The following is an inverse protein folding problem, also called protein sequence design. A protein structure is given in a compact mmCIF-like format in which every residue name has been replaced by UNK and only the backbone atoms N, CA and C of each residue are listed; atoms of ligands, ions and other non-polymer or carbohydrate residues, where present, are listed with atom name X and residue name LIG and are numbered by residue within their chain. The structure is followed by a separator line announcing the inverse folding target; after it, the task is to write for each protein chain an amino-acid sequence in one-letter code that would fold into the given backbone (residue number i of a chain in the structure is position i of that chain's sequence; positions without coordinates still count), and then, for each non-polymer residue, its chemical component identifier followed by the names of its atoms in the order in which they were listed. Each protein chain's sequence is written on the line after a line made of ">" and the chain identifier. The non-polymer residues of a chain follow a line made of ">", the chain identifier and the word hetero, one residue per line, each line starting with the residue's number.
data_IF_831131637222
#
_entry.id   IF_831131637222
#
_cell.length_a   1.000
_cell.length_b   1.000
_cell.length_c   1.000
_cell.angle_alpha   90.00
_cell.angle_beta   90.00
_cell.angle_gamma   90.00
#
_symmetry.space_group_name_H-M   'P 1'
#
loop_
_entity.id
_entity.type
_entity.pdbx_description
1 polymer ?
#
# COMPACT_ATOMS: atom_id res chain seq x y z
N UNK A 1 -0.69 -6.93 8.35
CA UNK A 1 -0.70 -8.57 7.43
C UNK A 1 -0.79 -7.46 5.80
N UNK A 2 -0.03 -6.24 5.04
CA UNK A 2 -0.26 -6.25 4.25
C UNK A 2 -1.26 -6.21 3.20
N UNK A 3 -2.38 -5.19 2.96
CA UNK A 3 -3.31 -4.81 2.06
C UNK A 3 -3.32 -4.49 1.41
N UNK A 4 -2.00 -4.12 1.14
CA UNK A 4 -1.75 -2.76 -0.02
C UNK A 4 -0.51 -3.70 -1.10
N UNK A 5 -0.33 -4.68 -1.69
CA UNK A 5 0.47 -4.61 -2.79
C UNK A 5 0.22 -4.40 -4.41
N UNK A 6 1.43 -4.03 -4.94
CA UNK A 6 1.15 -3.61 -6.02
C UNK A 6 -0.07 -4.54 -7.12
N UNK A 7 0.23 -5.35 -7.41
CA UNK A 7 -0.37 -6.58 -8.25
C UNK A 7 -1.29 -6.63 -7.74
N UNK A 8 -2.53 -6.40 -6.07
CA UNK A 8 -3.79 -6.62 -5.62
C UNK A 8 -4.07 -4.92 -6.30
N UNK A 9 -3.62 -4.74 -6.43
CA UNK A 9 -4.01 -2.92 -6.51
C UNK A 9 -4.11 -2.50 -8.17
N UNK A 10 -3.26 -3.35 -8.96
CA UNK A 10 -3.39 -3.43 -10.46
C UNK A 10 -4.65 -4.22 -10.51
N UNK A 11 -4.90 -4.92 -10.13
CA UNK A 11 -5.98 -6.01 -10.43
C UNK A 11 -7.22 -5.20 -10.39
N UNK A 12 -7.52 -4.46 -9.24
CA UNK A 12 -8.53 -3.75 -9.06
C UNK A 12 -9.25 -2.67 -10.24
N UNK A 13 -8.09 -2.99 -11.17
CA UNK A 13 -7.94 -1.71 -12.43
C UNK A 13 -8.90 -2.00 -13.11
N UNK A 14 -9.93 -1.50 -14.02
CA UNK A 14 -10.67 -2.20 -15.26
C UNK A 14 -10.18 -3.15 -15.92
N UNK A 15 -10.45 -3.86 -16.26
CA UNK A 15 -9.96 -4.84 -17.36
C UNK A 15 -9.17 -3.84 -18.58
N UNK A 16 -10.11 -2.95 -19.34
CA UNK A 16 -9.56 -2.18 -20.16
C UNK A 16 -8.05 -1.85 -20.03
N UNK A 17 -7.98 -0.95 -18.77
CA UNK A 17 -6.48 -0.46 -18.83
C UNK A 17 -5.65 -1.19 -18.43
N UNK A 18 -5.80 -2.94 -18.24
CA UNK A 18 -4.70 -3.60 -17.92
C UNK A 18 -4.19 -4.15 -19.05
N UNK A 19 -5.15 -4.48 -19.84
CA UNK A 19 -4.96 -4.97 -21.23
C UNK A 19 -4.06 -3.81 -22.13
N UNK A 20 -4.52 -2.15 -22.26
CA UNK A 20 -3.86 -1.17 -22.82
C UNK A 20 -2.55 -1.48 -22.14
N UNK A 21 -2.12 -1.60 -21.31
CA UNK A 21 -0.98 -1.69 -20.08
C UNK A 21 0.07 -2.66 -21.07
N UNK A 22 -0.77 -3.47 -20.65
CA UNK A 22 0.01 -5.31 -21.39
C UNK A 22 0.88 -4.63 -22.66
N UNK A 23 0.07 -3.91 -23.79
CA UNK A 23 0.06 -3.87 -25.10
C UNK A 23 1.21 -2.83 -24.98
N UNK A 24 1.85 -2.07 -24.19
CA UNK A 24 2.37 -0.65 -23.89
C UNK A 24 3.66 -1.86 -22.61
N UNK A 25 3.93 -2.62 -22.42
CA UNK A 25 4.83 -3.82 -21.75
C UNK A 25 4.88 -3.13 -20.78
N UNK A 26 4.13 -3.17 -19.97
CA UNK A 26 3.34 -3.09 -18.01
C UNK A 26 3.92 -1.73 -17.78
N UNK A 27 3.96 -0.32 -18.34
CA UNK A 27 4.21 0.42 -17.45
C UNK A 27 3.33 1.03 -16.33
N UNK A 28 2.13 1.43 -16.38
CA UNK A 28 1.00 1.31 -15.16
C UNK A 28 1.28 0.50 -14.36
N UNK A 29 1.40 -0.60 -14.34
CA UNK A 29 1.53 -2.32 -13.43
C UNK A 29 2.82 -1.11 -12.60
N UNK A 30 4.02 -1.13 -13.59
CA UNK A 30 5.14 -0.55 -12.20
C UNK A 30 4.67 0.50 -11.88
N UNK A 31 4.27 1.71 -12.40
CA UNK A 31 3.68 2.69 -11.37
C UNK A 31 2.61 2.36 -10.18
N UNK A 32 2.04 1.86 -10.79
CA UNK A 32 1.19 1.20 -9.10
C UNK A 32 1.85 0.51 -7.86
N UNK A 33 2.89 -0.31 -8.43
CA UNK A 33 4.00 -0.76 -7.47
C UNK A 33 4.48 0.08 -6.60
N UNK A 34 4.83 0.93 -7.18
CA UNK A 34 5.73 2.48 -5.95
C UNK A 34 4.76 2.74 -5.84
N UNK A 35 3.30 3.04 -5.82
CA UNK A 35 2.62 3.51 -4.97
C UNK A 35 1.94 2.45 -4.03
N UNK A 36 2.14 1.33 -4.27
CA UNK A 36 1.71 0.45 -3.16
C UNK A 36 2.81 0.60 -1.94
N UNK A 37 4.17 0.56 -2.27
CA UNK A 37 4.96 0.42 -1.49
C UNK A 37 4.89 2.06 -0.38
N UNK A 38 4.87 3.21 -1.67
CA UNK A 38 4.37 4.34 -0.23
C UNK A 38 2.86 4.07 0.51
N UNK A 39 2.02 3.34 0.21
CA UNK A 39 0.84 2.47 0.87
C UNK A 39 1.27 2.27 1.95
N UNK A 40 1.93 1.46 2.05
CA UNK A 40 2.53 0.56 2.83
C UNK A 40 3.00 1.01 4.04
N UNK A 41 3.69 2.31 3.83
CA UNK A 41 4.67 2.97 4.86
C UNK A 41 3.45 3.59 5.94
N UNK A 42 2.30 4.63 4.69
CA UNK A 42 1.03 4.95 5.81
C UNK A 42 0.78 3.84 6.10
N UNK A 43 0.22 2.90 6.19
CA UNK A 43 -0.73 1.35 6.54
C UNK A 43 0.40 1.02 7.33
N UNK A 44 1.30 1.19 7.85
CA UNK A 44 2.41 0.44 8.98
C UNK A 44 2.11 1.68 10.02
N UNK A 45 2.47 3.33 9.49
CA UNK A 45 2.36 3.96 10.31
C UNK A 45 1.04 4.03 11.30
N UNK A 46 -0.42 4.15 10.36
CA UNK A 46 -1.30 3.66 10.73
C UNK A 46 -1.52 2.68 12.01
N UNK A 47 -1.44 1.22 11.52
CA UNK A 47 -1.07 0.25 12.47
C UNK A 47 -0.15 0.71 13.98
N UNK A 48 0.77 1.78 13.66
CA UNK A 48 1.62 1.74 15.01
C UNK A 48 1.02 3.24 16.20
N UNK A 49 -0.03 3.61 15.23
CA UNK A 49 -1.27 4.67 15.90
C UNK A 49 -1.98 3.59 16.40
N UNK A 50 -2.71 2.70 16.24
CA UNK A 50 -3.25 2.24 16.46
C UNK A 50 -2.88 0.58 17.81
N UNK A 51 -1.59 0.78 17.49
CA UNK A 51 -0.80 -0.09 18.47
C UNK A 51 -0.33 0.46 20.07
N UNK A 52 -0.17 2.31 19.54
CA UNK A 52 0.11 3.13 20.92
C UNK A 52 -1.00 3.99 21.23
N UNK A 53 -2.18 3.22 20.78
CA UNK A 53 -3.53 4.20 21.35
C UNK A 53 -3.30 4.73 22.32
N UNK A 54 -3.26 3.76 23.27
CA UNK A 54 -3.23 3.61 25.09
C UNK A 54 -1.67 3.87 25.88
N UNK A 55 -2.06 4.47 27.12
CA UNK A 55 -0.34 4.92 27.24
C UNK A 55 0.23 3.30 28.11
N UNK A 56 -0.23 2.88 28.32
CA UNK A 56 0.21 1.35 28.99
C UNK A 56 1.07 0.53 27.28
N UNK A 57 0.10 0.67 26.34
CA UNK A 57 0.73 0.33 24.74
C UNK A 57 1.80 0.62 24.28
N UNK A 58 2.10 2.32 24.51
CA UNK A 58 2.52 3.02 23.73
C UNK A 58 3.83 3.34 24.17
N UNK A 59 4.62 3.35 23.21
CA UNK A 59 6.27 3.09 23.10
C UNK A 59 7.01 3.83 23.85
N UNK A 60 8.29 3.64 24.99
CA UNK A 60 8.37 4.69 26.35
C UNK A 60 8.43 6.18 25.50
N UNK A 61 9.53 6.10 24.21
CA UNK A 61 9.48 7.49 23.92
C UNK A 61 8.36 8.61 23.17
N UNK A 62 6.88 8.04 23.60
CA UNK A 62 5.84 8.70 23.10
C UNK A 62 5.51 9.19 24.03
N UNK A 63 6.01 9.50 25.54
CA UNK A 63 5.24 9.57 26.66
C UNK A 63 6.14 10.63 27.04
#
# INVERSE_FOLDING_TARGET
>A
MSYTSGERLYQLLPALYRERDAEAGFPLRDFVEVLAREARIVEENIEDLYEGWFIETCAEWKV
#
